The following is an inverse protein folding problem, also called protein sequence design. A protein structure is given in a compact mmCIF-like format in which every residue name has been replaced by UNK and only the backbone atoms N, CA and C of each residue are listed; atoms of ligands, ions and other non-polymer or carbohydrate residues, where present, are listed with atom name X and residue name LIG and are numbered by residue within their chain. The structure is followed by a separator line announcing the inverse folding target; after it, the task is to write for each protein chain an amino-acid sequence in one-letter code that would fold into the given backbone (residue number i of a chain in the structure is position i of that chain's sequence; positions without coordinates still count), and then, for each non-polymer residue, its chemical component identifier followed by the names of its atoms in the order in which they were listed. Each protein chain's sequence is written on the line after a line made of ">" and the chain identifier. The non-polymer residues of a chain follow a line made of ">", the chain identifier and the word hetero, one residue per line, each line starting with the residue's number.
data_IF_758545727703
#
_entry.id   IF_758545727703
#
_cell.length_a   1.000
_cell.length_b   1.000
_cell.length_c   1.000
_cell.angle_alpha   90.00
_cell.angle_beta   90.00
_cell.angle_gamma   90.00
#
_symmetry.space_group_name_H-M   'P 1'
#
loop_
_entity.id
_entity.type
_entity.pdbx_description
1 polymer ?
#
# COMPACT_ATOMS: atom_id res chain seq x y z
N UNK A 1 -10.47 -21.08 -4.48
CA UNK A 1 -9.75 -20.91 -3.20
C UNK A 1 -10.45 -19.49 -2.33
N UNK A 2 -11.06 -20.32 -1.09
CA UNK A 2 -10.99 -19.17 0.19
C UNK A 2 -9.91 -18.16 0.11
N UNK A 3 -9.89 -16.86 0.50
CA UNK A 3 -8.77 -16.01 0.96
C UNK A 3 -8.24 -16.06 2.35
N UNK A 4 -7.23 -16.01 2.56
CA UNK A 4 -6.80 -15.73 4.19
C UNK A 4 -7.73 -14.85 4.54
N UNK A 5 -7.22 -13.70 4.00
CA UNK A 5 -7.47 -12.43 4.76
C UNK A 5 -9.53 -12.30 4.91
N UNK A 6 -9.84 -12.79 3.98
CA UNK A 6 -11.70 -13.26 4.40
C UNK A 6 -11.52 -13.95 5.70
N UNK A 7 -11.26 -14.91 5.30
CA UNK A 7 -11.10 -15.96 6.56
C UNK A 7 -10.77 -15.43 8.17
N UNK A 8 -9.92 -14.83 8.44
CA UNK A 8 -9.03 -13.67 8.83
C UNK A 8 -10.51 -12.70 9.61
N UNK A 9 -10.42 -12.12 8.72
CA UNK A 9 -11.79 -11.45 9.39
C UNK A 9 -12.99 -11.57 9.54
N UNK A 10 -13.38 -12.77 8.93
CA UNK A 10 -14.59 -13.67 9.34
C UNK A 10 -14.89 -13.82 10.87
N UNK A 11 -13.50 -14.59 11.28
CA UNK A 11 -12.91 -14.94 13.00
C UNK A 11 -12.71 -13.76 13.29
N UNK A 12 -12.41 -12.19 13.30
CA UNK A 12 -12.40 -11.35 13.78
C UNK A 12 -13.81 -10.94 14.31
N UNK A 13 -14.48 -10.76 13.25
CA UNK A 13 -15.97 -9.86 13.26
C UNK A 13 -16.92 -10.88 14.22
N UNK A 14 -16.39 -12.29 13.96
CA UNK A 14 -17.29 -13.20 15.16
C UNK A 14 -17.02 -13.56 16.54
N UNK A 15 -16.01 -12.35 16.60
CA UNK A 15 -14.97 -12.53 18.30
C UNK A 15 -14.66 -14.20 17.93
N UNK A 16 -14.55 -14.70 17.22
CA UNK A 16 -13.59 -16.15 17.34
C UNK A 16 -12.22 -16.06 17.03
N UNK A 17 -11.33 -15.25 17.12
CA UNK A 17 -9.71 -14.63 16.84
C UNK A 17 -8.61 -15.16 17.86
N UNK A 18 -7.61 -15.48 17.30
CA UNK A 18 -6.16 -16.00 18.21
C UNK A 18 -5.21 -15.27 18.38
N UNK A 19 -3.99 -14.96 18.49
CA UNK A 19 -3.23 -14.33 17.67
C UNK A 19 -2.76 -14.87 16.93
N UNK A 20 -3.01 -16.41 15.87
CA UNK A 20 -2.48 -16.75 14.84
C UNK A 20 -3.48 -15.78 13.72
N UNK A 21 -4.59 -15.31 14.23
CA UNK A 21 -5.11 -14.30 13.17
C UNK A 21 -4.09 -13.24 12.68
N UNK A 22 -3.43 -12.93 13.22
CA UNK A 22 -2.74 -11.51 12.63
C UNK A 22 -2.66 -12.06 11.12
N UNK A 23 -3.15 -10.63 10.65
CA UNK A 23 -3.10 -9.97 8.70
C UNK A 23 -1.96 -9.68 8.70
N UNK A 24 -1.09 -10.11 7.93
CA UNK A 24 0.08 -9.74 6.99
C UNK A 24 -0.07 -9.56 5.81
N UNK A 25 0.72 -8.37 5.51
CA UNK A 25 0.34 -7.67 3.86
C UNK A 25 1.93 -7.62 3.84
N UNK A 26 2.50 -7.36 2.29
CA UNK A 26 3.45 -7.43 1.95
C UNK A 26 3.62 -6.40 1.18
N UNK A 27 3.68 -5.05 0.90
CA UNK A 27 3.81 -3.70 0.45
C UNK A 27 4.72 -3.73 -0.65
N UNK A 28 4.92 -3.88 -2.19
CA UNK A 28 5.65 -3.58 -3.19
C UNK A 28 4.87 -2.94 -4.10
N UNK A 29 3.72 -1.57 -3.24
CA UNK A 29 4.20 -0.05 -3.78
C UNK A 29 4.83 0.89 -3.91
N UNK A 30 6.20 0.65 -3.55
CA UNK A 30 6.99 1.44 -3.13
C UNK A 30 7.88 2.21 -4.92
N UNK A 31 7.16 1.95 -5.79
CA UNK A 31 7.50 2.15 -7.29
C UNK A 31 6.69 3.57 -7.64
N UNK A 32 5.80 3.46 -7.00
CA UNK A 32 5.03 4.89 -7.11
C UNK A 32 5.72 5.89 -6.54
N UNK A 33 5.95 5.95 -5.68
CA UNK A 33 7.19 6.80 -4.65
C UNK A 33 8.93 7.38 -5.19
N UNK A 34 8.96 6.06 -5.38
CA UNK A 34 10.59 5.83 -5.02
C UNK A 34 10.79 5.44 -6.57
N UNK A 35 10.49 5.31 -7.57
CA UNK A 35 10.84 4.96 -8.97
C UNK A 35 11.66 3.38 -9.28
N UNK A 36 12.67 3.88 -10.50
CA UNK A 36 13.87 3.08 -10.16
C UNK A 36 14.37 2.19 -9.00
N UNK A 37 14.41 3.04 -7.88
CA UNK A 37 15.00 2.65 -6.82
C UNK A 37 14.63 1.93 -5.81
N UNK A 38 12.93 1.51 -6.10
CA UNK A 38 12.11 0.74 -5.13
C UNK A 38 11.59 -0.55 -5.13
N UNK A 39 12.35 -1.59 -6.10
CA UNK A 39 12.97 -2.58 -6.10
C UNK A 39 14.07 -3.19 -5.13
N UNK A 40 14.75 -1.97 -4.79
CA UNK A 40 16.01 -2.57 -4.01
C UNK A 40 17.35 -2.99 -4.93
N UNK A 41 18.32 -3.09 -4.36
CA UNK A 41 19.58 -3.25 -5.01
C UNK A 41 19.82 -5.21 -5.59
N UNK A 42 20.44 -5.43 -6.31
CA UNK A 42 20.85 -6.79 -6.07
C UNK A 42 21.45 -7.20 -5.61
N UNK A 43 21.74 -8.43 -5.63
CA UNK A 43 22.93 -9.19 -4.78
C UNK A 43 23.03 -10.39 -5.36
N UNK A 44 24.57 -10.77 -5.53
CA UNK A 44 25.38 -11.61 -5.91
C UNK A 44 25.07 -12.90 -5.03
N UNK A 45 25.36 -13.92 -5.57
CA UNK A 45 25.02 -15.51 -5.48
C UNK A 45 25.53 -15.88 -3.46
N UNK A 46 26.50 -14.62 -3.34
CA UNK A 46 26.85 -14.79 -1.68
C UNK A 46 26.21 -13.74 -0.62
N UNK A 47 24.90 -13.07 -1.19
CA UNK A 47 24.16 -12.11 -0.55
C UNK A 47 25.15 -10.78 -0.52
N UNK A 48 26.17 -10.43 -1.24
CA UNK A 48 26.31 -9.37 -1.18
C UNK A 48 25.87 -7.79 -1.98
N UNK A 49 25.24 -6.99 -1.21
CA UNK A 49 24.80 -6.27 -2.21
C UNK A 49 25.31 -5.26 -3.14
N UNK A 50 24.89 -5.33 -4.39
CA UNK A 50 25.75 -4.98 -5.61
C UNK A 50 25.10 -3.60 -5.94
N UNK A 51 25.91 -2.31 -6.44
CA UNK A 51 25.95 -1.01 -6.68
C UNK A 51 24.77 -0.76 -7.93
N UNK A 52 23.92 -1.81 -8.53
CA UNK A 52 22.92 -2.11 -9.31
C UNK A 52 21.52 -2.37 -8.97
N UNK A 53 20.40 -1.89 -9.12
CA UNK A 53 19.00 -1.71 -8.95
C UNK A 53 18.75 -2.96 -9.60
N UNK A 54 17.50 -3.58 -8.85
CA UNK A 54 16.68 -4.80 -9.75
C UNK A 54 15.78 -3.77 -10.48
N UNK A 55 15.56 -4.67 -11.55
CA UNK A 55 14.18 -4.33 -12.70
C UNK A 55 13.23 -4.58 -12.52
N UNK A 56 12.22 -4.51 -13.18
CA UNK A 56 10.98 -4.49 -13.18
C UNK A 56 10.38 -5.90 -13.17
N UNK A 57 11.38 -6.54 -13.90
CA UNK A 57 10.73 -7.99 -14.59
C UNK A 57 11.41 -8.74 -12.65
N UNK A 58 12.58 -8.41 -12.06
CA UNK A 58 13.41 -8.39 -10.82
C UNK A 58 12.15 -8.03 -10.40
N UNK A 59 11.45 -7.36 -9.83
CA UNK A 59 10.44 -6.80 -8.90
C UNK A 59 9.21 -7.77 -8.80
N UNK A 60 8.51 -7.63 -10.21
CA UNK A 60 7.27 -8.50 -10.33
C UNK A 60 7.93 -10.21 -9.59
N UNK A 61 8.95 -10.41 -10.43
CA UNK A 61 9.44 -12.26 -9.64
C UNK A 61 9.16 -12.10 -8.00
N UNK A 62 9.82 -11.02 -7.70
CA UNK A 62 9.52 -11.24 -6.16
C UNK A 62 8.15 -11.24 -5.74
N UNK A 63 7.40 -10.42 -5.84
CA UNK A 63 5.60 -10.45 -6.27
C UNK A 63 5.38 -11.72 -5.97
N UNK A 64 5.25 -12.26 -7.31
CA UNK A 64 5.19 -13.59 -7.44
C UNK A 64 5.62 -14.62 -6.73
N UNK A 65 6.62 -14.59 -6.45
CA UNK A 65 7.64 -15.16 -5.30
C UNK A 65 6.63 -15.24 -3.84
N UNK A 66 6.18 -13.84 -3.39
CA UNK A 66 6.14 -13.91 -2.14
C UNK A 66 4.34 -14.34 -1.95
N UNK A 67 3.53 -13.78 -3.24
CA UNK A 67 2.46 -14.69 -3.43
C UNK A 67 2.30 -16.12 -3.27
N UNK A 68 3.42 -16.83 -3.83
CA UNK A 68 3.62 -18.08 -4.49
C UNK A 68 3.76 -18.98 -2.64
N UNK A 69 4.74 -18.39 -1.61
CA UNK A 69 4.91 -18.95 -0.80
C UNK A 69 3.62 -18.74 0.60
N UNK A 70 2.73 -18.14 -0.16
CA UNK A 70 1.35 -18.08 1.16
C UNK A 70 1.67 -17.54 2.45
N UNK A 71 3.06 -16.86 2.43
CA UNK A 71 3.35 -16.41 4.17
C UNK A 71 2.84 -15.27 4.15
N UNK A 72 2.01 -14.57 3.49
CA UNK A 72 1.22 -12.87 3.82
C UNK A 72 -0.19 -13.28 3.20
N UNK A 73 -1.20 -12.30 3.53
CA UNK A 73 -2.50 -12.72 3.76
C UNK A 73 -2.60 -11.42 2.46
N UNK A 74 -2.28 -10.20 2.50
CA UNK A 74 -2.23 -9.28 1.59
C UNK A 74 -1.25 -9.32 0.43
N UNK A 75 -0.94 -8.87 -0.64
CA UNK A 75 0.20 -8.77 -1.85
C UNK A 75 -0.40 -6.98 -2.29
N UNK A 76 0.18 -6.04 -1.52
CA UNK A 76 -0.39 -4.67 -2.20
C UNK A 76 0.77 -4.11 -3.09
N UNK A 77 0.63 -3.78 -4.26
CA UNK A 77 1.10 -2.99 -5.03
C UNK A 77 0.55 -2.11 -5.96
N UNK A 78 1.73 -1.31 -6.80
CA UNK A 78 0.68 -0.75 -7.70
C UNK A 78 -0.33 -1.01 -8.86
N UNK A 79 -1.01 -0.22 -9.34
CA UNK A 79 -2.40 -0.86 -10.16
C UNK A 79 -1.15 -1.55 -11.79
N UNK A 80 -0.29 -0.81 -12.21
CA UNK A 80 0.31 -1.84 -12.97
C UNK A 80 1.08 -2.77 -12.61
N UNK A 81 1.61 -2.97 -11.64
CA UNK A 81 2.03 -4.27 -10.71
C UNK A 81 1.14 -5.36 -10.94
N UNK A 82 0.07 -4.90 -10.09
CA UNK A 82 -1.02 -5.82 -9.30
C UNK A 82 -1.92 -6.50 -11.52
N UNK A 83 -2.10 -5.42 -12.14
CA UNK A 83 -2.45 -5.84 -13.35
C UNK A 83 -1.84 -6.98 -14.00
N UNK A 84 -0.16 -6.66 -14.49
CA UNK A 84 0.56 -7.58 -14.73
C UNK A 84 0.46 -8.83 -14.28
N UNK A 85 0.31 -9.29 -12.72
CA UNK A 85 0.44 -10.10 -12.45
C UNK A 85 -0.79 -11.01 -12.07
N UNK A 86 -1.77 -10.18 -12.12
CA UNK A 86 -3.29 -10.17 -12.49
C UNK A 86 -3.57 -11.11 -13.96
N UNK A 87 -2.98 -10.57 -15.04
CA UNK A 87 -3.25 -11.01 -16.37
C UNK A 87 -2.16 -12.34 -16.37
N UNK A 88 -0.46 -12.68 -15.57
CA UNK A 88 -0.19 -14.08 -15.35
C UNK A 88 -0.99 -15.32 -14.60
N UNK A 89 -1.97 -14.71 -14.35
CA UNK A 89 -3.07 -15.70 -13.49
C UNK A 89 -2.44 -15.73 -11.97
N UNK A 90 -1.63 -15.28 -11.03
CA UNK A 90 -1.04 -15.40 -10.31
C UNK A 90 -1.59 -15.88 -8.86
N UNK A 91 -2.98 -14.75 -8.78
CA UNK A 91 -3.85 -14.56 -7.92
C UNK A 91 -4.93 -15.52 -7.97
N UNK A 92 -5.17 -16.39 -9.15
CA UNK A 92 -6.50 -17.30 -9.21
C UNK A 92 -6.72 -18.32 -8.37
N UNK A 93 -5.20 -18.99 -8.06
CA UNK A 93 -5.35 -20.51 -7.33
C UNK A 93 -4.70 -19.84 -6.10
N UNK A 94 -4.68 -18.66 -5.22
CA UNK A 94 -3.94 -18.47 -4.05
C UNK A 94 -4.44 -17.61 -3.06
N UNK A 95 -4.23 -18.04 -1.86
CA UNK A 95 -4.95 -17.61 -0.61
C UNK A 95 -4.49 -16.02 -0.16
N UNK A 96 -3.64 -15.52 -1.50
CA UNK A 96 -3.57 -13.89 -0.92
C UNK A 96 -4.90 -13.35 -1.99
N UNK A 97 -4.77 -12.27 -0.82
CA UNK A 97 -5.51 -11.21 -1.75
C UNK A 97 -5.00 -9.96 -2.54
N UNK A 98 -4.76 -9.80 -3.88
CA UNK A 98 -4.06 -8.67 -4.56
C UNK A 98 -4.75 -6.98 -3.64
N UNK A 99 -4.17 -6.19 -3.42
CA UNK A 99 -4.50 -5.10 -2.94
C UNK A 99 -3.80 -3.94 -4.16
N UNK A 100 -3.93 -3.13 -4.37
CA UNK A 100 -3.68 -1.93 -5.37
C UNK A 100 -3.78 -0.65 -4.58
N UNK A 101 -2.26 0.39 -4.26
CA UNK A 101 -2.21 1.65 -3.72
C UNK A 101 -3.24 2.80 -4.58
N UNK A 102 -4.44 3.07 -3.50
CA UNK A 102 -5.03 3.81 -4.76
C UNK A 102 -4.86 5.31 -4.74
N UNK A 103 -3.71 5.51 -4.12
CA UNK A 103 -3.42 7.12 -3.64
C UNK A 103 -1.78 7.05 -3.34
N UNK A 104 -1.39 8.16 -3.35
CA UNK A 104 0.15 8.64 -3.41
C UNK A 104 0.04 9.86 -2.54
N UNK A 105 1.73 10.35 -2.43
CA UNK A 105 1.84 11.50 -1.30
C UNK A 105 3.10 12.22 -2.17
N UNK A 106 3.36 13.77 -2.25
CA UNK A 106 4.24 13.95 -2.97
C UNK A 106 5.26 14.08 -2.43
N UNK A 107 5.22 14.26 -0.90
CA UNK A 107 6.72 14.30 0.09
C UNK A 107 7.34 13.13 0.04
N UNK A 108 6.64 11.95 -0.68
CA UNK A 108 7.76 10.68 -0.62
C UNK A 108 7.97 10.18 -1.60
N UNK A 109 7.73 10.93 -3.08
CA UNK A 109 7.73 11.28 -4.04
C UNK A 109 9.44 11.52 -4.84
N UNK A 110 10.41 10.39 -4.71
CA UNK A 110 11.38 10.56 -4.37
C UNK A 110 11.90 11.51 -6.06
N UNK A 111 11.48 10.14 -7.08
CA UNK A 111 11.53 10.88 -8.69
C UNK A 111 11.61 11.93 -9.35
N UNK A 112 10.90 13.00 -8.37
CA UNK A 112 10.38 14.72 -8.14
C UNK A 112 11.29 15.11 -6.90
N UNK A 113 11.85 14.84 -6.45
CA UNK A 113 12.82 15.31 -5.39
C UNK A 113 11.86 15.79 -4.12
N UNK A 114 10.77 14.96 -3.83
CA UNK A 114 10.28 14.97 -3.02
C UNK A 114 10.92 14.70 -1.31
N UNK A 115 10.67 15.72 -0.48
CA UNK A 115 11.35 15.72 0.59
C UNK A 115 10.33 14.92 2.04
N UNK A 116 10.24 13.81 2.11
CA UNK A 116 9.56 13.61 3.04
C UNK A 116 9.63 14.49 4.51
N UNK A 117 10.52 14.74 5.36
CA UNK A 117 11.08 15.54 6.08
C UNK A 117 10.81 17.17 6.29
N UNK A 118 10.50 17.15 4.96
CA UNK A 118 10.55 18.82 5.03
C UNK A 118 9.18 19.16 4.45
N UNK A 119 8.48 18.70 3.77
CA UNK A 119 7.44 18.80 2.78
C UNK A 119 5.97 18.20 3.36
N UNK A 120 5.41 19.12 3.16
CA UNK A 120 3.55 18.41 3.28
C UNK A 120 3.15 17.70 2.34
N UNK A 121 2.79 16.89 3.09
CA UNK A 121 2.02 15.52 2.47
C UNK A 121 0.86 16.36 1.44
N UNK A 122 1.00 16.51 0.24
CA UNK A 122 -0.29 16.69 -1.04
C UNK A 122 -0.21 15.38 -1.46
N UNK A 123 -1.38 14.48 -1.11
CA UNK A 123 -1.93 13.28 -1.88
C UNK A 123 -2.70 13.46 -3.48
N UNK A 124 -2.44 12.61 -3.87
CA UNK A 124 -2.83 12.71 -5.32
C UNK A 124 -3.25 11.17 -6.19
N UNK A 125 -3.84 11.17 -6.79
CA UNK A 125 -4.54 9.96 -7.22
C UNK A 125 -4.54 9.48 -8.82
N UNK A 126 -3.97 8.46 -8.88
CA UNK A 126 -3.67 7.65 -10.23
C UNK A 126 -4.27 6.82 -10.63
N UNK A 127 -4.49 5.99 -9.63
CA UNK A 127 -5.35 4.84 -10.13
C UNK A 127 -6.48 5.05 -10.15
N UNK A 128 -7.20 3.97 -11.11
CA UNK A 128 -8.52 4.17 -11.63
C UNK A 128 -9.26 3.04 -11.16
N UNK A 129 -10.65 3.75 -9.80
CA UNK A 129 -10.82 2.74 -9.52
C UNK A 129 -11.86 1.11 -10.42
N UNK A 130 -12.34 1.78 -11.13
CA UNK A 130 -12.95 0.95 -12.36
C UNK A 130 -12.26 0.09 -13.14
N UNK A 131 -10.70 0.59 -13.20
CA UNK A 131 -10.06 -0.18 -13.73
C UNK A 131 -9.30 -1.05 -13.02
N UNK A 132 -8.62 -0.79 -11.49
CA UNK A 132 -8.72 -1.95 -10.91
C UNK A 132 -9.49 -2.90 -10.11
N UNK A 133 -10.62 -2.52 -10.19
CA UNK A 133 -11.93 -3.44 -9.69
C UNK A 133 -11.79 -4.88 -10.97
N UNK A 134 -11.28 -4.57 -11.96
CA UNK A 134 -11.11 -5.75 -13.06
C UNK A 134 -10.07 -7.09 -12.77
N UNK A 135 -9.30 -6.44 -11.24
CA UNK A 135 -8.33 -7.18 -11.25
C UNK A 135 -7.76 -7.78 -9.50
N UNK A 136 -8.25 -6.20 -8.86
CA UNK A 136 -8.40 -6.17 -7.26
C UNK A 136 -9.56 -5.66 -6.85
N UNK A 137 -9.75 -6.31 -5.95
CA UNK A 137 -10.91 -5.83 -4.80
C UNK A 137 -11.22 -5.39 -3.40
N UNK A 138 -9.65 -4.80 -3.26
CA UNK A 138 -9.08 -4.15 -2.31
C UNK A 138 -8.06 -2.84 -2.52
N UNK A 139 -8.20 -2.09 -1.49
CA UNK A 139 -7.27 -0.88 -2.02
C UNK A 139 -6.77 -0.31 -0.83
N UNK A 140 -5.74 0.07 -0.60
CA UNK A 140 -5.55 0.83 0.16
C UNK A 140 -5.41 2.41 -0.31
N UNK A 141 -5.88 3.26 1.27
CA UNK A 141 -5.61 5.09 0.96
C UNK A 141 -5.10 5.27 1.54
N UNK A 142 -3.79 6.29 1.51
CA UNK A 142 -3.03 6.34 3.08
C UNK A 142 -3.42 7.84 3.34
N UNK A 143 -3.26 8.28 4.60
CA UNK A 143 -3.28 9.91 4.81
C UNK A 143 -2.17 10.16 5.54
N UNK A 144 -1.44 11.46 5.71
CA UNK A 144 -0.46 11.90 6.55
C UNK A 144 -0.67 13.14 7.38
N UNK A 145 -1.40 13.31 8.32
CA UNK A 145 -1.69 14.42 8.88
C UNK A 145 -0.17 15.53 8.98
N UNK A 146 -0.35 16.90 8.48
CA UNK A 146 0.70 17.95 8.20
C UNK A 146 0.49 18.35 9.30
N UNK A 147 -0.43 18.49 10.30
CA UNK A 147 -0.63 19.82 11.26
C UNK A 147 -1.11 21.28 10.62
N UNK A 148 -1.06 20.99 9.20
CA UNK A 148 -1.80 22.06 8.86
C UNK A 148 -3.30 22.21 7.43
N UNK A 149 -3.95 22.71 8.70
CA UNK A 149 -5.63 22.42 8.50
C UNK A 149 -6.10 22.63 6.75
N UNK A 150 -5.18 23.45 5.91
CA UNK A 150 -5.92 23.58 4.81
C UNK A 150 -5.52 22.07 3.56
N UNK A 151 -4.30 21.59 4.25
CA UNK A 151 -3.38 20.42 3.32
C UNK A 151 -4.65 18.97 4.83
N UNK A 152 -4.48 19.17 5.11
CA UNK A 152 -5.31 17.94 6.50
C UNK A 152 -6.53 17.80 5.32
N UNK A 153 -7.47 18.92 5.37
CA UNK A 153 -8.49 18.97 4.96
C UNK A 153 -9.07 18.96 3.88
N UNK A 154 -8.08 19.47 2.44
CA UNK A 154 -7.87 18.53 1.24
C UNK A 154 -8.07 17.10 1.58
N UNK A 155 -6.72 16.62 1.82
CA UNK A 155 -6.66 15.13 2.04
C UNK A 155 -7.81 14.51 2.28
N UNK A 156 -8.64 15.09 3.49
CA UNK A 156 -9.32 14.43 4.26
C UNK A 156 -10.56 14.48 2.86
N UNK A 157 -11.00 15.27 2.51
CA UNK A 157 -12.33 15.49 1.54
C UNK A 157 -11.84 14.66 0.21
N UNK A 158 -10.41 14.49 -0.13
CA UNK A 158 -10.19 13.41 -1.15
C UNK A 158 -10.39 11.95 -0.52
N UNK A 159 -10.03 11.60 0.54
CA UNK A 159 -10.47 10.44 1.06
C UNK A 159 -11.70 10.32 1.57
N UNK A 160 -12.67 11.04 1.70
CA UNK A 160 -14.11 11.32 1.66
C UNK A 160 -14.40 10.64 -0.04
N UNK A 161 -14.01 11.32 -0.50
CA UNK A 161 -14.65 11.19 -2.31
C UNK A 161 -13.95 9.92 -2.96
N UNK A 162 -12.67 9.15 -2.12
CA UNK A 162 -12.74 8.41 -2.62
C UNK A 162 -13.55 6.81 -1.84
N UNK A 163 -13.41 7.13 -0.87
CA UNK A 163 -14.94 5.83 0.19
C UNK A 163 -15.81 6.13 -0.32
N UNK A 164 -16.61 7.37 -0.51
CA UNK A 164 -18.26 7.44 -1.80
C UNK A 164 -17.89 6.43 -2.99
N UNK A 165 -16.68 6.80 -3.54
CA UNK A 165 -16.43 5.95 -5.15
C UNK A 165 -16.74 4.12 -4.53
N UNK A 166 -15.23 4.20 -3.73
CA UNK A 166 -15.46 2.66 -3.62
C UNK A 166 -16.67 2.13 -2.93
N UNK A 167 -17.34 2.85 -1.72
CA UNK A 167 -18.81 2.09 -1.48
C UNK A 167 -20.00 1.98 -2.93
N UNK A 168 -19.94 2.50 -3.67
CA UNK A 168 -20.51 2.83 -4.94
C UNK A 168 -20.16 1.62 -5.94
N UNK A 169 -19.58 1.49 -6.11
CA UNK A 169 -19.00 0.28 -6.88
C UNK A 169 -18.26 -1.02 -6.09
N UNK A 170 -19.09 -1.56 -4.62
CA UNK A 170 -18.70 -2.47 -3.84
C UNK A 170 -17.27 -2.91 -4.06
N UNK A 171 -16.18 -1.78 -3.63
CA UNK A 171 -14.73 -2.03 -3.45
C UNK A 171 -14.55 -2.18 -1.99
N UNK A 172 -13.88 -2.93 -2.09
CA UNK A 172 -13.19 -2.99 -0.51
C UNK A 172 -11.39 -2.56 -0.32
N UNK A 173 -11.91 -1.57 1.13
CA UNK A 173 -10.58 -0.71 1.19
C UNK A 173 -10.26 -0.60 2.76
N UNK A 174 -9.09 -0.28 2.67
CA UNK A 174 -8.63 0.20 4.03
C UNK A 174 -7.80 1.20 4.03
N UNK A 175 -7.70 2.11 5.29
CA UNK A 175 -7.00 2.89 5.58
C UNK A 175 -5.67 2.77 6.34
N UNK A 176 -4.39 3.76 5.87
CA UNK A 176 -3.41 3.79 6.09
C UNK A 176 -2.77 5.13 6.82
N UNK A 177 -2.95 5.34 7.96
CA UNK A 177 -2.45 6.92 8.93
C UNK A 177 -0.83 6.98 9.02
N UNK A 178 -0.36 7.68 8.54
CA UNK A 178 1.09 8.06 8.37
C UNK A 178 1.11 8.49 9.57
N UNK A 179 2.62 8.68 10.34
CA UNK A 179 2.59 9.80 11.26
C UNK A 179 3.17 10.58 10.87
N UNK A 180 3.59 12.14 11.11
CA UNK A 180 3.81 14.13 10.18
C UNK A 180 5.51 13.59 10.10
N UNK A 181 5.73 13.78 9.38
CA UNK A 181 7.38 13.52 9.38
C UNK A 181 8.32 14.50 9.53
N UNK A 182 7.64 15.93 9.34
CA UNK A 182 7.41 17.37 9.48
C UNK A 182 7.31 17.72 10.84
N UNK A 183 8.81 18.34 11.38
CA UNK A 183 8.75 19.09 12.15
C UNK A 183 7.71 20.06 13.28
N UNK A 184 6.69 18.84 13.91
CA UNK A 184 4.89 19.20 14.23
C UNK A 184 5.06 19.79 15.42
N UNK A 185 6.51 19.48 16.23
CA UNK A 185 7.04 20.28 17.56
C UNK A 185 6.24 19.73 18.90
N UNK A 186 5.57 18.46 18.24
CA UNK A 186 5.04 17.34 19.64
C UNK A 186 6.03 16.42 19.81
N UNK A 187 5.71 16.01 21.09
CA UNK A 187 6.39 14.61 21.40
C UNK A 187 5.98 13.43 21.14
N UNK A 188 6.50 12.59 21.31
CA UNK A 188 5.80 11.19 20.90
C UNK A 188 4.37 10.97 21.16
N UNK A 189 4.04 11.41 22.48
CA UNK A 189 2.61 10.77 23.24
C UNK A 189 1.52 11.86 22.62
N UNK A 190 1.85 13.47 22.99
CA UNK A 190 1.19 14.13 21.67
C UNK A 190 1.52 13.60 20.17
N UNK A 191 2.13 13.23 19.80
CA UNK A 191 1.87 12.54 18.59
C UNK A 191 1.19 11.30 18.25
N UNK A 192 1.08 10.75 19.24
CA UNK A 192 -0.15 9.51 19.26
C UNK A 192 -1.44 9.97 19.38
N UNK A 193 -1.83 11.11 20.33
CA UNK A 193 -2.95 11.83 20.55
C UNK A 193 -3.53 12.45 19.39
N UNK A 194 -2.40 13.04 18.45
CA UNK A 194 -2.98 14.01 17.10
C UNK A 194 -3.44 13.08 16.02
N UNK A 195 -2.58 11.77 15.74
CA UNK A 195 -2.85 10.89 15.14
C UNK A 195 -4.24 9.48 14.98
N UNK A 196 -4.58 9.98 16.38
CA UNK A 196 -5.79 8.77 16.83
C UNK A 196 -7.65 10.11 16.83
#
# INVERSE_FOLDING_TARGET
>A
MKKSLDLKLQRIRNYNFSPKDFIIADAKDADMGGGIPAPGNKRNKNGLILNQYKNLKDYLDLMESMTKSKLVDIMLMSASNAEELFKKGIFKNSPVTPAVRMNDTSDIWGIRHGNYKKEMATHFRTANLKNVKKYANLGLFSITFSKSLNHDLEMLNSYRDFREEAEKNNFNYFLEVFNPQTKTGLNQLQLGEYVN
#
